data_IF_502667608857
#
_entry.id   IF_502667608857
#
_cell.length_a   1.000
_cell.length_b   1.000
_cell.length_c   1.000
_cell.angle_alpha   90.00
_cell.angle_beta   90.00
_cell.angle_gamma   90.00
#
_symmetry.space_group_name_H-M   'P 1'
#
loop_
_entity.id
_entity.type
_entity.pdbx_description
1 polymer ?
#
# COMPACT_ATOMS: atom_id res chain seq x y z
N UNK A 1 6.62 -20.93 16.73
CA UNK A 1 7.05 -19.29 16.51
C UNK A 1 5.51 -18.69 16.01
N UNK A 2 5.25 -17.64 16.72
CA UNK A 2 4.36 -17.19 15.08
C UNK A 2 5.53 -15.89 14.37
N UNK A 3 5.14 -16.08 12.96
CA UNK A 3 5.92 -15.44 12.04
C UNK A 3 4.93 -14.24 11.88
N UNK A 4 6.07 -13.26 12.21
CA UNK A 4 5.90 -11.67 11.59
C UNK A 4 5.47 -11.46 10.43
N UNK A 5 4.60 -10.63 9.85
CA UNK A 5 3.95 -10.32 8.34
C UNK A 5 4.41 -9.06 7.99
N UNK A 6 4.46 -8.98 6.75
CA UNK A 6 4.96 -7.80 6.19
C UNK A 6 3.76 -7.50 5.26
N UNK A 7 3.19 -6.21 4.78
CA UNK A 7 1.92 -6.24 3.73
C UNK A 7 2.41 -4.62 3.50
N UNK A 8 3.01 -5.23 2.19
CA UNK A 8 2.70 -3.47 1.26
C UNK A 8 1.92 -3.09 0.39
N UNK A 9 1.94 -1.38 0.57
CA UNK A 9 0.13 -0.72 0.13
C UNK A 9 0.99 0.15 -0.44
N UNK A 10 0.68 0.09 -2.13
CA UNK A 10 1.30 0.84 -3.52
C UNK A 10 0.08 1.26 -3.68
N UNK A 11 0.56 2.52 -4.71
CA UNK A 11 -0.29 3.47 -5.63
C UNK A 11 0.47 4.84 -5.88
N UNK A 12 -0.71 5.35 -6.73
CA UNK A 12 -0.34 7.06 -7.01
C UNK A 12 -0.29 7.80 -5.59
N UNK A 13 -0.16 8.69 -6.42
CA UNK A 13 -0.12 10.02 -4.99
C UNK A 13 -1.64 10.03 -4.73
N UNK A 14 -2.14 10.72 -3.28
CA UNK A 14 -3.25 10.81 -2.86
C UNK A 14 -4.37 9.86 -3.28
N UNK A 15 -3.99 8.51 -3.73
CA UNK A 15 -4.56 7.57 -3.95
C UNK A 15 -5.41 6.55 -2.79
N UNK A 16 -5.00 6.97 -1.45
CA UNK A 16 -5.31 6.30 -0.05
C UNK A 16 -4.13 5.30 0.39
N UNK A 17 -3.02 5.02 0.38
CA UNK A 17 -2.69 4.73 0.98
C UNK A 17 -1.96 4.15 2.13
N UNK A 18 -1.66 5.89 2.87
CA UNK A 18 -1.62 5.97 3.88
C UNK A 18 -3.18 5.83 4.68
N UNK A 19 -4.42 5.93 4.46
CA UNK A 19 -5.60 5.96 4.58
C UNK A 19 -6.09 4.29 5.11
N UNK A 20 -5.75 3.59 3.84
CA UNK A 20 -5.81 2.01 3.60
C UNK A 20 -5.03 1.33 4.55
N UNK A 21 -3.38 1.74 5.26
CA UNK A 21 -2.66 0.90 6.34
C UNK A 21 -3.43 1.25 7.81
N UNK A 22 -3.99 2.40 7.88
CA UNK A 22 -4.93 2.98 9.06
C UNK A 22 -5.64 2.62 8.84
N UNK A 23 -7.12 2.39 8.20
CA UNK A 23 -8.04 1.29 8.37
C UNK A 23 -7.69 0.23 8.65
N UNK A 24 -6.70 -0.66 7.93
CA UNK A 24 -6.58 -1.81 8.06
C UNK A 24 -6.25 -2.09 9.87
N UNK A 25 -5.41 -1.70 9.93
CA UNK A 25 -5.09 -1.57 11.92
C UNK A 25 -6.28 -1.17 12.72
N UNK A 26 -6.85 -0.25 12.01
CA UNK A 26 -8.21 0.05 13.23
C UNK A 26 -9.41 -1.28 13.02
N UNK A 27 -9.45 -1.41 11.95
CA UNK A 27 -10.17 -2.98 11.51
C UNK A 27 -9.70 -4.09 12.46
N UNK A 28 -8.63 -4.24 12.54
CA UNK A 28 -7.78 -5.14 12.94
C UNK A 28 -7.72 -4.87 14.60
N UNK A 29 -8.34 -4.12 15.19
CA UNK A 29 -7.81 -3.59 16.88
C UNK A 29 -9.55 -3.91 16.70
N UNK A 30 -9.96 -3.50 16.17
CA UNK A 30 -11.87 -3.87 16.25
C UNK A 30 -12.39 -5.18 16.79
N UNK A 31 -11.64 -6.38 16.65
CA UNK A 31 -11.90 -7.41 16.54
C UNK A 31 -11.82 -8.44 17.96
N UNK A 32 -12.30 -8.77 18.09
CA UNK A 32 -13.17 -9.46 19.80
C UNK A 32 -11.52 -9.88 20.56
N UNK A 33 -10.79 -10.63 19.50
CA UNK A 33 -9.24 -11.34 19.86
C UNK A 33 -8.19 -10.74 19.97
N UNK A 34 -8.62 -9.36 19.64
CA UNK A 34 -7.48 -8.23 18.83
C UNK A 34 -6.59 -8.13 20.84
N UNK A 35 -5.09 -8.36 20.60
CA UNK A 35 -4.54 -8.03 21.90
C UNK A 35 -2.94 -7.63 21.46
N UNK A 36 -2.51 -6.56 22.06
CA UNK A 36 -1.40 -5.71 22.15
C UNK A 36 -0.06 -7.10 22.45
N UNK A 37 -0.87 -7.77 23.37
CA UNK A 37 0.23 -8.64 23.54
C UNK A 37 0.12 -10.11 22.85
N UNK A 38 -0.12 -10.16 21.92
CA UNK A 38 0.11 -11.44 20.86
C UNK A 38 0.22 -10.69 19.28
N UNK A 39 -0.69 -9.35 19.06
CA UNK A 39 -0.33 -8.74 17.75
C UNK A 39 -0.11 -7.11 17.92
N UNK A 40 1.18 -7.02 17.13
CA UNK A 40 1.49 -5.68 17.04
C UNK A 40 1.54 -5.30 16.22
N UNK A 41 1.00 -3.99 16.00
CA UNK A 41 0.62 -3.71 14.62
C UNK A 41 1.72 -2.15 13.88
N UNK A 42 2.43 -2.38 13.19
CA UNK A 42 3.26 -1.17 12.84
C UNK A 42 3.34 -0.77 11.73
N UNK A 43 2.81 0.32 11.30
CA UNK A 43 2.70 1.24 10.38
C UNK A 43 4.52 2.56 9.76
N UNK A 44 4.99 1.68 8.24
CA UNK A 44 5.89 2.15 8.41
C UNK A 44 5.29 3.28 7.18
N UNK A 45 5.94 4.47 7.18
CA UNK A 45 6.02 5.45 5.97
C UNK A 45 7.33 4.90 5.29
N UNK A 46 7.30 4.80 4.31
CA UNK A 46 8.33 4.31 3.30
C UNK A 46 8.91 5.64 2.93
N UNK A 47 8.46 7.05 3.05
CA UNK A 47 9.29 8.15 2.62
C UNK A 47 10.36 8.74 4.16
N UNK A 48 9.95 7.51 5.13
CA UNK A 48 11.82 7.70 5.97
C UNK A 48 12.54 7.39 5.03
N UNK A 49 13.03 6.55 4.59
CA UNK A 49 13.57 5.86 3.93
C UNK A 49 14.00 6.94 2.36
N UNK A 50 13.68 8.38 2.37
CA UNK A 50 13.93 9.15 1.22
C UNK A 50 15.54 10.02 1.51
N UNK A 51 16.32 9.48 0.44
CA UNK A 51 17.81 9.96 0.67
C UNK A 51 17.58 11.50 0.54
N UNK A 52 18.55 12.52 1.24
CA UNK A 52 18.60 13.91 1.17
C UNK A 52 19.78 14.00 -0.21
N UNK A 53 19.10 15.30 -0.74
CA UNK A 53 19.27 15.48 -1.84
C UNK A 53 20.59 16.75 -1.88
N UNK A 54 21.49 16.18 -1.48
CA UNK A 54 22.70 17.45 -1.23
C UNK A 54 22.64 18.07 -3.06
N UNK A 55 22.42 18.86 -2.12
CA UNK A 55 21.98 19.80 -4.32
C UNK A 55 23.61 20.54 -4.45
N UNK A 56 24.41 19.46 -4.74
CA UNK A 56 25.44 20.57 -4.92
C UNK A 56 26.10 19.79 -6.42
N UNK A 57 25.26 18.62 -6.92
CA UNK A 57 25.94 18.85 -8.26
C UNK A 57 24.28 18.55 -8.94
N UNK A 58 24.17 19.65 -9.67
CA UNK A 58 23.99 20.04 -10.85
C UNK A 58 23.51 21.45 -11.31
N UNK A 59 24.03 22.07 -12.75
CA UNK A 59 23.93 23.61 -12.92
C UNK A 59 22.13 23.37 -12.62
N UNK A 60 21.90 24.87 -12.42
CA UNK A 60 20.33 25.20 -12.33
C UNK A 60 19.76 25.06 -13.56
N UNK A 61 19.67 24.14 -14.12
CA UNK A 61 18.26 24.32 -15.58
C UNK A 61 16.81 24.00 -15.05
N UNK A 62 15.58 24.25 -15.44
CA UNK A 62 14.20 24.05 -15.24
C UNK A 62 13.71 22.59 -14.63
N UNK A 63 14.92 21.36 -15.39
CA UNK A 63 14.77 20.38 -15.26
C UNK A 63 14.52 19.91 -14.14
N UNK A 64 14.84 20.86 -12.28
CA UNK A 64 14.72 20.65 -11.81
C UNK A 64 13.41 19.58 -10.56
N UNK A 65 12.02 19.81 -11.03
CA UNK A 65 11.29 18.80 -10.93
C UNK A 65 11.75 17.95 -11.26
N UNK A 66 12.04 17.20 -12.27
CA UNK A 66 12.00 15.69 -12.65
C UNK A 66 13.05 15.34 -11.75
N UNK A 67 13.84 15.42 -11.28
CA UNK A 67 14.89 14.88 -10.44
C UNK A 67 14.08 14.46 -9.09
N UNK A 68 12.97 15.05 -8.72
CA UNK A 68 12.28 14.88 -7.18
C UNK A 68 11.70 13.49 -7.79
N UNK A 69 11.44 13.17 -8.63
CA UNK A 69 10.17 12.03 -8.88
C UNK A 69 10.51 10.75 -9.29
N UNK A 70 11.51 9.87 -8.80
CA UNK A 70 11.99 9.22 -9.15
C UNK A 70 12.48 7.83 -7.73
N UNK A 71 12.66 6.54 -8.17
CA UNK A 71 12.55 5.37 -7.14
C UNK A 71 14.28 5.20 -6.77
N UNK A 72 14.98 5.88 -7.44
CA UNK A 72 16.67 6.46 -7.27
C UNK A 72 16.86 6.86 -5.86
N UNK A 73 15.67 8.11 -5.37
CA UNK A 73 15.60 8.80 -4.30
C UNK A 73 15.20 8.06 -2.79
N UNK A 74 15.12 6.56 -3.14
CA UNK A 74 14.78 5.95 -1.70
C UNK A 74 15.70 4.98 -1.56
N UNK A 75 16.41 4.97 -0.33
CA UNK A 75 16.74 4.10 0.45
C UNK A 75 16.48 2.21 0.00
N UNK A 76 16.16 1.71 -0.59
CA UNK A 76 15.20 0.19 -0.44
C UNK A 76 15.98 -0.79 0.00
N UNK A 77 17.80 -0.43 0.50
CA UNK A 77 18.78 -1.59 1.21
C UNK A 77 18.15 -1.44 2.56
N UNK A 78 18.41 -0.03 2.99
CA UNK A 78 17.93 0.37 4.39
C UNK A 78 16.27 -0.12 4.93
N UNK A 79 15.34 -0.05 4.04
CA UNK A 79 13.85 -0.44 3.89
C UNK A 79 14.59 -2.07 4.46
N UNK A 80 14.37 -3.54 3.57
CA UNK A 80 15.06 -4.05 3.07
C UNK A 80 15.52 -4.45 4.70
N UNK A 81 16.16 -4.40 5.05
CA UNK A 81 17.37 -4.66 6.52
C UNK A 81 16.35 -4.14 7.53
N UNK A 82 15.75 -3.20 7.94
CA UNK A 82 14.77 -2.80 8.80
C UNK A 82 13.53 -4.01 8.69
N UNK A 83 13.05 -3.96 7.68
CA UNK A 83 11.98 -5.17 7.55
C UNK A 83 12.30 -6.40 8.07
N UNK A 84 13.64 -6.94 7.53
CA UNK A 84 14.23 -8.42 8.05
C UNK A 84 14.37 -8.09 9.95
N UNK A 85 15.17 -7.44 10.39
CA UNK A 85 15.07 -6.88 11.57
C UNK A 85 13.93 -7.62 12.40
N UNK A 86 12.79 -6.59 12.00
CA UNK A 86 11.17 -6.39 12.04
C UNK A 86 10.60 -7.45 12.44
N UNK A 87 10.82 -8.58 11.28
CA UNK A 87 10.24 -9.44 10.85
C UNK A 87 11.07 -10.41 11.95
N UNK A 88 12.17 -10.57 12.26
CA UNK A 88 12.66 -11.72 12.89
C UNK A 88 11.88 -12.50 14.22
N UNK A 89 11.56 -13.75 14.12
CA UNK A 89 11.13 -14.39 15.17
C UNK A 89 11.69 -14.10 16.79
N UNK A 90 11.15 -13.90 17.58
CA UNK A 90 11.46 -13.89 18.83
C UNK A 90 9.76 -14.03 19.90
N UNK A 91 10.85 -14.97 20.96
CA UNK A 91 9.99 -16.01 21.28
C UNK A 91 8.93 -15.69 22.05
N UNK A 92 9.17 -14.33 23.08
CA UNK A 92 8.98 -13.76 23.77
C UNK A 92 7.59 -12.44 23.65
N UNK A 93 7.96 -12.00 22.07
CA UNK A 93 6.89 -10.94 21.43
C UNK A 93 6.14 -11.28 20.97
N UNK A 94 5.21 -10.70 20.91
CA UNK A 94 3.49 -10.29 20.38
C UNK A 94 4.50 -11.13 18.62
N UNK A 95 3.62 -11.58 18.08
CA UNK A 95 3.53 -11.12 16.51
C UNK A 95 3.34 -9.93 16.32
N UNK A 96 4.51 -9.74 14.73
CA UNK A 96 4.08 -8.51 14.37
C UNK A 96 3.50 -8.34 13.04
N UNK A 97 2.66 -7.11 12.66
CA UNK A 97 2.34 -7.35 11.20
C UNK A 97 2.49 -5.78 11.09
N UNK A 98 3.58 -5.49 9.70
CA UNK A 98 4.06 -4.42 9.58
C UNK A 98 3.53 -3.96 7.99
N UNK A 99 2.74 -3.19 8.64
CA UNK A 99 1.99 -2.13 7.20
C UNK A 99 2.50 -0.89 6.56
N UNK A 100 3.63 -1.46 5.50
CA UNK A 100 4.31 -0.54 4.82
C UNK A 100 3.77 0.09 3.59
N UNK A 101 3.58 1.58 3.68
CA UNK A 101 2.95 2.28 2.88
C UNK A 101 3.68 3.44 2.02
N UNK A 102 3.78 3.26 1.00
CA UNK A 102 4.02 4.62 -0.07
C UNK A 102 4.08 4.57 -1.56
N UNK A 103 4.46 5.31 -2.58
CA UNK A 103 4.60 5.36 -3.63
C UNK A 103 4.91 4.28 -4.41
N UNK A 104 6.52 3.58 -3.76
CA UNK A 104 6.53 2.90 -4.12
C UNK A 104 7.51 1.48 -3.57
N UNK A 105 5.84 1.28 -2.73
CA UNK A 105 5.93 -0.02 -2.10
C UNK A 105 6.20 -1.13 -2.61
N UNK A 106 5.97 -1.03 -3.38
CA UNK A 106 5.41 -2.21 -4.48
C UNK A 106 6.72 -2.12 -5.62
N UNK A 107 7.80 -1.30 -5.39
CA UNK A 107 8.92 -0.80 -6.93
C UNK A 107 10.20 -1.74 -6.50
N UNK A 108 10.22 -2.24 -5.70
CA UNK A 108 11.55 -2.87 -5.30
C UNK A 108 10.89 -4.56 -5.10
N UNK A 109 11.93 -5.32 -5.91
CA UNK A 109 11.24 -7.01 -6.11
C UNK A 109 11.72 -7.71 -4.73
N UNK A 110 13.30 -7.45 -3.95
CA UNK A 110 13.31 -8.03 -2.48
C UNK A 110 12.52 -7.81 -1.86
N UNK A 111 12.12 -6.55 -2.06
CA UNK A 111 11.40 -5.98 -0.52
C UNK A 111 9.81 -7.01 -1.01
N UNK A 112 9.36 -6.98 -2.34
CA UNK A 112 7.92 -7.70 -2.46
C UNK A 112 7.89 -9.32 -2.42
N UNK A 113 9.75 -9.24 -2.00
CA UNK A 113 8.98 -10.69 -2.19
C UNK A 113 9.72 -11.29 -0.58
N UNK A 114 10.10 -10.49 -0.04
CA UNK A 114 10.36 -10.75 1.59
C UNK A 114 8.55 -10.36 2.25
N UNK A 115 7.48 -9.66 1.63
CA UNK A 115 5.98 -9.12 2.00
C UNK A 115 5.50 -10.52 1.93
N UNK A 116 4.46 -10.35 2.75
CA UNK A 116 3.02 -11.61 3.09
C UNK A 116 1.59 -11.29 1.74
N UNK A 117 1.53 -9.89 1.68
CA UNK A 117 0.51 -9.02 1.20
C UNK A 117 0.69 -7.95 0.36
N UNK A 118 0.61 -7.48 -1.13
CA UNK A 118 0.92 -6.93 -1.92
C UNK A 118 -0.31 -5.99 -2.68
N UNK A 119 -0.75 -4.86 -2.09
CA UNK A 119 -1.89 -3.90 -1.59
C UNK A 119 -1.48 -2.88 -2.83
N UNK A 120 -2.14 -3.41 -3.92
CA UNK A 120 -2.09 -2.19 -4.78
C UNK A 120 -3.55 -0.93 -4.70
N UNK A 121 -3.39 0.12 -3.90
CA UNK A 121 -4.66 1.08 -4.16
C UNK A 121 -4.40 2.05 -5.16
N UNK A 122 -5.75 1.66 -6.17
CA UNK A 122 -5.69 2.24 -7.26
C UNK A 122 -7.22 2.91 -7.11
N UNK A 123 -7.15 4.52 -7.77
CA UNK A 123 -7.86 5.50 -8.51
C UNK A 123 -7.59 6.29 -9.22
N UNK A 124 -8.57 6.98 -10.19
CA UNK A 124 -8.39 8.18 -11.18
C UNK A 124 -7.46 8.67 -10.76
N UNK A 125 -6.79 9.52 -12.01
CA UNK A 125 -6.34 10.58 -12.19
C UNK A 125 -6.65 11.88 -11.75
N UNK A 126 -8.06 12.31 -12.27
CA UNK A 126 -8.19 13.46 -11.27
C UNK A 126 -8.88 13.29 -9.84
N UNK A 127 -9.84 12.20 -9.34
CA UNK A 127 -9.66 11.97 -7.96
C UNK A 127 -8.94 11.96 -7.36
N UNK A 128 -7.71 11.97 -7.77
CA UNK A 128 -6.11 11.84 -7.01
C UNK A 128 -5.63 13.31 -6.96
N UNK A 129 -5.88 13.91 -8.19
CA UNK A 129 -5.48 15.23 -8.04
C UNK A 129 -6.51 16.12 -7.05
N UNK A 130 -7.70 16.06 -7.01
CA UNK A 130 -8.68 16.69 -6.72
C UNK A 130 -8.85 16.35 -4.51
N UNK A 131 -8.05 15.09 -4.61
CA UNK A 131 -7.83 15.15 -3.24
C UNK A 131 -6.56 15.29 -2.93
N UNK A 132 -5.68 15.57 -3.77
CA UNK A 132 -4.57 16.03 -3.27
C UNK A 132 -4.58 17.54 -3.12
N UNK A 133 -5.29 18.36 -3.76
CA UNK A 133 -5.52 20.09 -3.80
C UNK A 133 -6.01 19.81 -2.43
N UNK A 134 -7.27 19.36 -2.07
CA UNK A 134 -7.99 19.52 -1.28
C UNK A 134 -7.07 19.10 0.30
N UNK A 135 -6.22 18.33 0.14
CA UNK A 135 -5.23 18.15 1.01
C UNK A 135 -3.92 19.04 1.61
N UNK A 136 -3.88 19.50 0.78
CA UNK A 136 -2.44 20.19 0.55
C UNK A 136 -2.84 21.88 0.57
N UNK A 137 -3.79 22.00 -0.13
CA UNK A 137 -4.04 23.81 -0.26
C UNK A 137 -5.42 23.59 0.84
N UNK A 138 -6.35 23.11 0.93
CA UNK A 138 -7.39 23.49 1.96
C UNK A 138 -7.28 23.33 3.63
N UNK A 139 -7.17 21.97 3.59
CA UNK A 139 -6.77 21.58 4.91
C UNK A 139 -5.91 20.93 5.54
N UNK A 140 -4.23 21.31 4.62
CA UNK A 140 -3.52 20.45 4.81
C UNK A 140 -1.96 21.62 4.90
N UNK A 141 -0.95 21.85 4.53
CA UNK A 141 0.39 21.79 4.94
C UNK A 141 -0.01 23.60 3.98
N UNK A 142 -0.94 24.16 4.14
CA UNK A 142 -0.85 25.62 3.28
C UNK A 142 -0.11 25.75 2.22
N UNK A 143 -0.11 25.29 0.53
CA UNK A 143 0.44 25.11 -0.44
C UNK A 143 -0.14 26.22 -1.08
N UNK A 144 -0.14 26.94 -2.26
CA UNK A 144 -0.45 26.82 -3.49
C UNK A 144 -1.17 26.66 -4.32
N UNK A 145 -2.78 26.09 -4.89
CA UNK A 145 -2.96 25.53 -5.86
C UNK A 145 -2.02 25.54 -7.16
N UNK A 146 -1.55 26.75 -7.33
CA UNK A 146 -0.54 26.39 -8.71
C UNK A 146 0.69 25.81 -8.26
N UNK A 147 0.90 25.31 -7.42
CA UNK A 147 2.51 24.61 -6.73
C UNK A 147 1.99 23.33 -7.10
N UNK A 148 0.81 23.21 -6.83
CA UNK A 148 0.25 21.36 -6.94
C UNK A 148 -0.12 21.10 -8.03
N UNK A 149 -0.69 21.78 -9.33
CA UNK A 149 -0.85 21.44 -10.40
C UNK A 149 0.73 21.75 -11.36
N UNK A 150 1.54 22.26 -11.30
CA UNK A 150 3.03 22.26 -11.50
C UNK A 150 3.28 21.11 -11.13
N UNK A 151 3.87 21.13 -9.93
CA UNK A 151 4.06 19.64 -9.41
C UNK A 151 3.22 18.60 -10.22
N UNK A 152 2.00 18.72 -10.64
CA UNK A 152 1.09 17.44 -11.18
C UNK A 152 1.70 17.05 -12.45
N UNK A 153 1.60 18.40 -13.77
CA UNK A 153 2.17 18.50 -14.50
C UNK A 153 3.40 18.10 -15.12
N UNK A 154 4.34 18.96 -14.17
CA UNK A 154 5.60 18.75 -14.73
C UNK A 154 6.78 17.31 -13.81
N UNK A 155 5.57 16.41 -13.62
CA UNK A 155 6.58 15.35 -12.64
C UNK A 155 5.51 14.46 -12.25
N UNK A 156 4.41 14.23 -11.47
CA UNK A 156 4.11 13.41 -10.96
C UNK A 156 3.08 12.58 -12.29
N UNK A 157 2.82 13.09 -12.72
CA UNK A 157 2.12 12.49 -14.03
C UNK A 157 2.89 10.85 -14.70
N UNK A 158 4.20 11.75 -14.93
CA UNK A 158 4.91 11.10 -15.54
C UNK A 158 5.73 9.99 -14.94
N UNK A 159 5.87 9.90 -13.61
CA UNK A 159 6.33 9.44 -12.40
C UNK A 159 5.25 8.23 -11.77
N UNK A 160 3.84 8.21 -12.16
CA UNK A 160 2.95 7.40 -12.26
C UNK A 160 3.06 6.59 -13.12
N UNK A 161 3.14 7.42 -14.35
CA UNK A 161 3.04 6.39 -15.56
C UNK A 161 4.76 4.90 -15.63
N UNK A 162 5.78 5.77 -15.05
CA UNK A 162 7.01 5.39 -15.72
C UNK A 162 7.58 3.84 -14.64
N UNK A 163 6.98 4.86 -13.23
CA UNK A 163 7.65 4.01 -11.89
C UNK A 163 5.77 3.36 -11.23
N UNK A 164 5.30 4.00 -11.31
CA UNK A 164 4.12 3.85 -9.85
C UNK A 164 3.33 2.45 -10.58
N UNK A 165 2.69 2.70 -12.00
CA UNK A 165 1.74 2.37 -12.42
C UNK A 165 1.87 0.70 -12.59
N UNK A 166 3.19 0.25 -13.11
CA UNK A 166 3.63 -0.79 -13.81
C UNK A 166 3.88 -1.30 -12.38
N UNK A 167 3.63 -1.10 -11.42
CA UNK A 167 4.38 -2.07 -10.15
C UNK A 167 2.58 -2.69 -10.04
N UNK A 168 1.58 -2.65 -10.24
CA UNK A 168 0.16 -3.17 -9.92
C UNK A 168 0.37 -4.22 -10.29
N UNK A 169 1.42 -4.47 -11.47
CA UNK A 169 1.35 -6.36 -12.32
C UNK A 169 1.89 -7.46 -10.90
N UNK A 170 2.35 -6.41 -9.59
CA UNK A 170 3.01 -7.06 -8.47
C UNK A 170 2.28 -7.20 -7.59
N UNK A 171 1.00 -6.95 -7.50
CA UNK A 171 0.05 -6.61 -6.81
C UNK A 171 -0.77 -8.01 -6.17
N UNK A 172 -1.12 -8.83 -5.07
CA UNK A 172 -1.93 -9.38 -4.89
C UNK A 172 -3.52 -9.50 -4.75
N UNK A 173 -3.17 -7.94 -4.28
CA UNK A 173 -4.89 -7.12 -4.48
C UNK A 173 -4.67 -5.85 -5.24
N UNK A 174 -5.76 -5.87 -5.52
CA UNK A 174 -6.05 -4.06 -6.63
C UNK A 174 -7.16 -3.52 -6.02
N UNK A 175 -6.92 -2.66 -5.06
CA UNK A 175 -8.23 -1.63 -4.71
C UNK A 175 -8.64 -1.04 -4.86
N UNK A 176 -9.55 -1.22 -6.17
CA UNK A 176 -10.35 0.17 -6.68
C UNK A 176 -11.21 1.04 -5.81
N UNK A 177 -10.93 2.38 -6.48
CA UNK A 177 -11.71 4.11 -5.75
C UNK A 177 -10.53 4.12 -4.50
N UNK A 178 -9.48 3.99 -4.04
CA UNK A 178 -8.87 3.90 -2.91
C UNK A 178 -9.43 3.24 -1.74
N UNK A 179 -9.21 3.91 -0.26
CA UNK A 179 -10.06 3.43 0.36
C UNK A 179 -11.04 2.93 1.30
N UNK A 180 -11.61 2.13 0.44
CA UNK A 180 -13.12 1.70 0.23
C UNK A 180 -13.18 0.45 1.73
N UNK A 181 -14.54 0.50 2.48
CA UNK A 181 -14.59 -0.19 3.53
C UNK A 181 -14.62 -1.76 3.24
N UNK A 182 -15.25 -2.08 1.92
CA UNK A 182 -15.12 -3.23 1.72
C UNK A 182 -13.52 -4.08 1.07
N UNK A 183 -13.40 -2.81 0.69
CA UNK A 183 -11.96 -3.63 0.53
C UNK A 183 -10.90 -4.04 1.51
N UNK A 184 -11.37 -2.53 2.60
CA UNK A 184 -10.48 -3.01 3.72
C UNK A 184 -10.47 -4.50 4.26
N UNK A 185 -12.32 -4.79 4.81
CA UNK A 185 -12.53 -5.78 5.19
C UNK A 185 -12.18 -7.32 4.63
N UNK A 186 -12.55 -6.99 3.43
CA UNK A 186 -11.90 -8.49 2.50
C UNK A 186 -10.02 -8.29 2.88
N UNK A 187 -9.03 -7.30 3.06
CA UNK A 187 -7.57 -7.30 3.29
C UNK A 187 -7.44 -7.69 4.53
N UNK A 188 -8.37 -7.66 5.56
CA UNK A 188 -8.59 -7.82 6.66
C UNK A 188 -8.70 -9.49 7.27
N UNK A 189 -9.82 -9.43 6.31
CA UNK A 189 -10.38 -11.24 6.18
C UNK A 189 -9.28 -12.54 5.61
N UNK A 190 -8.36 -11.64 4.70
CA UNK A 190 -7.24 -12.51 4.00
C UNK A 190 -5.77 -12.41 5.29
N UNK A 191 -5.91 -11.62 5.93
CA UNK A 191 -4.70 -11.51 6.77
C UNK A 191 -5.59 -12.58 8.11
N UNK A 192 -6.42 -12.68 8.54
CA UNK A 192 -6.78 -13.16 9.36
C UNK A 192 -6.01 -14.94 9.69
N UNK A 193 -6.00 -15.72 9.08
CA UNK A 193 -5.15 -17.02 9.15
C UNK A 193 -4.01 -17.03 8.98
N UNK A 194 -3.41 -15.42 9.08
CA UNK A 194 -2.41 -15.29 9.27
C UNK A 194 -1.70 -14.80 10.83
N UNK A 195 -2.84 -14.34 11.22
CA UNK A 195 -2.36 -13.38 12.91
C UNK A 195 -2.77 -13.87 13.67
N UNK A 196 -2.81 -15.38 13.57
CA UNK A 196 -3.33 -16.53 14.48
C UNK A 196 -4.31 -16.89 14.84
N UNK A 197 -5.44 -17.11 13.65
CA UNK A 197 -6.95 -16.93 13.81
C UNK A 197 -6.82 -18.66 13.34
N UNK A 198 -6.07 -19.64 13.66
CA UNK A 198 -5.86 -21.14 12.51
C UNK A 198 -6.45 -22.07 13.61
N UNK A 199 -6.73 -21.50 14.92
CA UNK A 199 -7.93 -22.24 15.80
C UNK A 199 -9.37 -21.66 15.74
N UNK A 200 -9.95 -20.99 15.12
CA UNK A 200 -11.17 -20.05 15.35
C UNK A 200 -11.84 -20.45 13.71
N UNK A 201 -11.48 -20.46 12.73
CA UNK A 201 -11.68 -20.51 11.45
C UNK A 201 -12.51 -22.12 11.20
N UNK A 202 -12.09 -23.38 12.12
CA UNK A 202 -12.73 -24.36 11.99
C UNK A 202 -14.64 -23.86 12.55
N UNK A 203 -14.53 -22.72 12.95
CA UNK A 203 -16.41 -22.20 13.28
C UNK A 203 -16.71 -21.39 12.39
N UNK A 204 -16.21 -20.41 11.37
CA UNK A 204 -16.49 -19.77 10.81
C UNK A 204 -16.76 -19.91 9.24
N UNK A 205 -17.72 -20.29 9.11
CA UNK A 205 -18.42 -20.75 7.42
C UNK A 205 -16.99 -20.49 6.38
N UNK A 206 -16.51 -20.69 5.66
CA UNK A 206 -15.29 -20.65 4.86
C UNK A 206 -16.08 -19.96 3.30
N UNK A 207 -16.09 -18.65 3.19
CA UNK A 207 -16.13 -17.64 2.24
C UNK A 207 -15.97 -18.47 1.09
N UNK A 208 -17.12 -19.52 0.62
CA UNK A 208 -17.12 -20.04 -0.60
C UNK A 208 -17.06 -19.28 -1.70
N UNK A 209 -16.34 -19.18 -2.90
CA UNK A 209 -16.03 -18.51 -4.20
C UNK A 209 -16.69 -18.59 -5.02
N UNK A 210 -17.91 -18.65 -5.98
CA UNK A 210 -18.30 -19.84 -6.88
C UNK A 210 -18.13 -19.32 -8.28
N UNK A 211 -17.86 -19.95 -9.10
CA UNK A 211 -17.39 -19.37 -10.53
C UNK A 211 -18.73 -18.37 -11.16
N UNK A 212 -18.43 -17.61 -11.66
CA UNK A 212 -19.08 -16.25 -12.40
C UNK A 212 -20.30 -16.67 -13.20
N UNK A 213 -21.43 -16.32 -12.92
CA UNK A 213 -22.43 -17.43 -13.85
C UNK A 213 -22.99 -16.37 -15.34
N UNK A 214 -22.69 -15.08 -15.36
CA UNK A 214 -23.83 -13.90 -15.95
C UNK A 214 -22.52 -13.37 -17.23
N UNK A 215 -23.24 -13.08 -18.72
CA UNK A 215 -22.69 -13.38 -19.37
C UNK A 215 -21.82 -12.43 -20.01
N UNK A 216 -20.45 -13.14 -20.50
CA UNK A 216 -18.86 -13.14 -20.96
C UNK A 216 -19.25 -12.18 -22.12
N UNK A 217 -18.19 -11.09 -22.44
CA UNK A 217 -18.24 -10.50 -23.06
C UNK A 217 -17.23 -11.35 -24.51
N UNK A 218 -17.48 -11.91 -25.70
CA UNK A 218 -16.81 -12.65 -26.37
C UNK A 218 -15.01 -13.16 -26.36
N UNK A 219 -14.62 -12.13 -25.94
CA UNK A 219 -12.92 -12.09 -25.64
C UNK A 219 -12.18 -11.75 -24.44
N UNK A 220 -12.91 -12.12 -23.39
CA UNK A 220 -12.11 -12.32 -21.69
C UNK A 220 -11.38 -13.73 -21.38
N UNK A 221 -10.98 -14.18 -21.11
CA UNK A 221 -9.89 -14.81 -21.00
C UNK A 221 -9.50 -14.88 -19.27
N UNK A 222 -10.36 -14.74 -17.90
CA UNK A 222 -9.60 -15.07 -16.96
C UNK A 222 -10.91 -16.16 -16.17
N UNK A 223 -10.06 -16.08 -14.89
CA UNK A 223 -10.75 -17.13 -13.85
C UNK A 223 -11.17 -15.89 -13.13
N UNK A 224 -12.73 -15.12 -12.85
CA UNK A 224 -12.92 -14.30 -12.07
C UNK A 224 -14.20 -15.39 -11.29
N UNK A 225 -14.17 -14.91 -10.02
CA UNK A 225 -14.32 -15.55 -8.15
C UNK A 225 -15.50 -14.39 -8.28
N UNK A 226 -16.78 -14.68 -7.43
CA UNK A 226 -17.48 -13.64 -6.60
C UNK A 226 -17.75 -14.56 -5.10
N UNK A 227 -18.37 -13.36 -4.31
CA UNK A 227 -18.78 -13.99 -3.33
C UNK A 227 -20.12 -14.32 -2.87
N UNK A 228 -20.48 -15.60 -2.14
CA UNK A 228 -21.90 -16.07 -2.07
C UNK A 228 -22.74 -14.53 -1.01
N UNK A 229 -23.60 -14.75 -1.27
CA UNK A 229 -25.11 -13.74 -0.82
C UNK A 229 -25.67 -14.41 0.63
#
# INVERSE_FOLDING_TARGET
>A
MQKSLIVLIGGGHAAGKCTTADLIRKEIKKLPFYSASYLDIEVVNMAKYKLEYDGKTANVDEKTALHRFRPTLFDFEALRSDLEVMVRPQSDRAQKLILVHCLYALYDKSICNLSHMKVYVDSDADTRLIRWIRRDVCVGVGRKLEDVIELYLNGSRQEMADYISPTKKRADVIMPRGAEANGISLIVDGLLPYIGFGKYLEHSQTIQLRPFQNERAKNQTGNYLELNR
#
